data_IF_126851303825
#
_entry.id   IF_126851303825
#
_cell.length_a   1.000
_cell.length_b   1.000
_cell.length_c   1.000
_cell.angle_alpha   90.00
_cell.angle_beta   90.00
_cell.angle_gamma   90.00
#
_symmetry.space_group_name_H-M   'P 1'
#
loop_
_entity.id
_entity.type
_entity.pdbx_description
1 polymer ?
#
# COMPACT_ATOMS: atom_id res chain seq x y z
N UNK A 1 -40.31 12.51 36.98
CA UNK A 1 -39.62 13.14 36.61
C UNK A 1 -39.19 12.97 35.22
N UNK A 2 -39.34 12.86 34.00
CA UNK A 2 -39.03 13.69 33.11
C UNK A 2 -37.67 14.46 32.61
N UNK A 3 -36.87 13.71 32.00
CA UNK A 3 -36.32 14.15 31.31
C UNK A 3 -35.97 13.28 29.87
N UNK A 4 -36.70 14.28 28.81
CA UNK A 4 -36.06 14.07 27.54
C UNK A 4 -34.79 13.90 27.25
N UNK A 5 -33.89 13.11 26.30
CA UNK A 5 -32.88 13.13 25.46
C UNK A 5 -32.26 12.99 24.41
N UNK A 6 -33.02 12.98 23.13
CA UNK A 6 -32.65 12.21 21.68
C UNK A 6 -31.34 13.48 21.74
N UNK A 7 -30.34 12.60 21.24
CA UNK A 7 -29.30 12.99 20.70
C UNK A 7 -28.62 11.99 19.24
N UNK A 8 -29.65 11.89 18.07
CA UNK A 8 -28.54 11.02 17.14
C UNK A 8 -27.18 11.67 16.43
N UNK A 9 -26.34 11.94 17.32
CA UNK A 9 -24.89 12.18 16.42
C UNK A 9 -24.53 11.25 15.29
N UNK A 10 -25.16 11.56 14.11
CA UNK A 10 -24.62 10.39 12.72
C UNK A 10 -23.28 11.02 12.61
N UNK A 11 -22.28 11.10 12.78
CA UNK A 11 -21.04 11.28 12.08
C UNK A 11 -20.77 10.86 10.86
N UNK A 12 -21.18 12.13 10.18
CA UNK A 12 -20.77 12.19 8.68
C UNK A 12 -18.91 12.57 8.64
N UNK A 13 -18.38 11.33 8.02
CA UNK A 13 -17.36 11.52 7.89
C UNK A 13 -17.25 12.16 6.30
N UNK A 14 -16.68 13.56 6.14
CA UNK A 14 -16.90 13.89 4.94
C UNK A 14 -15.86 13.80 4.18
N UNK A 15 -15.71 13.13 3.19
CA UNK A 15 -14.55 12.86 2.34
C UNK A 15 -13.91 14.18 1.92
N UNK A 16 -12.85 14.54 2.57
CA UNK A 16 -11.87 15.77 2.30
C UNK A 16 -11.33 15.39 1.15
N UNK A 17 -11.70 15.89 0.01
CA UNK A 17 -11.33 16.15 -1.56
C UNK A 17 -9.94 16.03 -1.09
N UNK A 18 -8.90 15.94 -1.86
CA UNK A 18 -7.59 15.83 -1.99
C UNK A 18 -7.35 17.19 -2.99
N UNK A 19 -8.11 18.85 -2.11
CA UNK A 19 -7.90 19.93 -3.27
C UNK A 19 -6.83 20.83 -2.49
N UNK A 20 -5.24 20.04 -2.64
CA UNK A 20 -4.25 20.96 -2.56
C UNK A 20 -4.12 22.33 -3.10
N UNK A 21 -4.15 22.92 -2.40
CA UNK A 21 -3.95 24.49 -2.71
C UNK A 21 -2.44 24.76 -2.84
N UNK A 22 -2.18 24.58 -4.20
CA UNK A 22 -0.04 24.40 -4.70
C UNK A 22 0.06 26.18 -4.43
N UNK A 23 1.23 25.90 -3.48
CA UNK A 23 1.74 26.88 -3.19
C UNK A 23 2.37 27.63 -4.33
N UNK A 24 1.87 29.31 -4.79
CA UNK A 24 2.58 29.68 -5.66
C UNK A 24 3.80 30.77 -5.48
N UNK A 25 4.95 30.04 -4.95
CA UNK A 25 5.97 30.54 -5.08
C UNK A 25 7.63 29.63 -5.64
N UNK A 26 7.60 30.13 -6.25
CA UNK A 26 9.35 30.15 -6.97
C UNK A 26 8.96 29.60 -8.56
N UNK A 27 8.94 31.03 -9.59
CA UNK A 27 9.63 31.08 -10.59
C UNK A 27 11.30 31.32 -10.81
N UNK A 28 11.96 30.67 -10.44
CA UNK A 28 13.41 31.07 -11.15
C UNK A 28 13.97 30.09 -12.55
N UNK A 29 13.83 30.91 -13.18
CA UNK A 29 14.30 30.54 -14.33
C UNK A 29 16.01 30.13 -14.16
N UNK A 30 15.92 28.64 -14.91
CA UNK A 30 17.25 28.21 -15.34
C UNK A 30 17.09 27.30 -16.27
N UNK A 31 17.79 28.44 -17.32
CA UNK A 31 17.74 27.87 -18.57
C UNK A 31 19.29 26.41 -18.53
N UNK A 32 19.08 25.69 -17.81
CA UNK A 32 19.84 23.99 -18.14
C UNK A 32 19.00 23.01 -19.67
N UNK A 33 19.76 22.89 -20.49
CA UNK A 33 19.43 21.74 -21.42
C UNK A 33 19.22 20.33 -21.04
N UNK A 34 17.45 20.34 -21.11
CA UNK A 34 17.05 18.75 -20.37
C UNK A 34 17.84 17.81 -21.31
N UNK A 35 18.96 17.07 -21.28
CA UNK A 35 18.94 16.09 -21.97
C UNK A 35 17.98 15.10 -21.53
N UNK A 36 16.69 15.23 -22.88
CA UNK A 36 15.66 14.24 -22.85
C UNK A 36 16.46 12.19 -22.99
N UNK A 37 17.40 12.15 -21.57
CA UNK A 37 17.57 10.87 -21.68
C UNK A 37 15.97 9.79 -21.90
N UNK A 38 15.07 9.67 -23.06
CA UNK A 38 13.69 8.22 -22.40
C UNK A 38 14.15 7.03 -21.26
N UNK A 39 14.59 7.27 -20.50
CA UNK A 39 14.26 5.93 -19.25
C UNK A 39 12.93 5.99 -19.15
N UNK A 40 12.02 4.92 -19.88
CA UNK A 40 10.59 4.36 -19.44
C UNK A 40 10.74 4.29 -17.93
N UNK A 41 10.08 5.24 -17.13
CA UNK A 41 9.92 4.66 -16.09
C UNK A 41 9.01 3.49 -15.69
N UNK A 42 10.05 2.69 -15.75
CA UNK A 42 8.93 1.26 -14.92
C UNK A 42 8.15 1.49 -14.02
N UNK A 43 6.83 1.51 -14.34
CA UNK A 43 5.79 1.86 -12.91
C UNK A 43 5.74 0.35 -11.96
N UNK A 44 5.92 0.71 -11.03
CA UNK A 44 6.08 -0.34 -9.80
C UNK A 44 4.86 -0.72 -9.21
N UNK A 45 4.71 -2.10 -9.65
CA UNK A 45 3.19 -2.67 -9.24
C UNK A 45 3.39 -3.07 -7.71
N UNK A 46 2.33 -2.66 -7.00
CA UNK A 46 2.39 -3.25 -5.90
C UNK A 46 0.64 -3.76 -5.27
N UNK A 47 0.67 -4.73 -3.74
CA UNK A 47 -0.17 -5.52 -3.42
C UNK A 47 -0.74 -5.38 -2.06
N UNK A 48 -1.81 -5.28 -1.57
CA UNK A 48 -1.97 -4.91 -0.50
C UNK A 48 -2.93 -6.09 0.55
N UNK A 49 -2.23 -6.48 1.52
CA UNK A 49 -3.09 -7.55 2.74
C UNK A 49 -3.38 -7.14 3.11
N UNK A 50 -4.49 -7.03 3.51
CA UNK A 50 -5.57 -6.37 3.91
C UNK A 50 -6.25 -5.03 4.26
N UNK A 51 -7.59 -4.80 3.76
CA UNK A 51 -7.94 -3.48 3.72
C UNK A 51 -8.55 -3.00 5.19
N UNK A 52 -8.40 -3.05 5.95
CA UNK A 52 -8.22 -1.80 7.15
C UNK A 52 -8.02 -0.81 7.17
N UNK A 53 -8.35 -0.19 8.08
CA UNK A 53 -7.75 1.40 8.57
C UNK A 53 -5.71 1.55 8.55
N UNK A 54 -5.14 0.70 8.52
CA UNK A 54 -3.64 0.74 7.81
C UNK A 54 -3.95 0.46 6.19
N UNK A 55 -4.61 -0.21 5.57
CA UNK A 55 -4.66 -0.54 4.44
C UNK A 55 -4.87 0.13 3.38
N UNK A 56 -6.14 0.65 3.96
CA UNK A 56 -6.90 1.49 2.99
C UNK A 56 -6.16 3.15 3.09
N UNK A 57 -5.06 3.38 4.51
CA UNK A 57 -4.44 4.22 4.40
C UNK A 57 -3.50 4.31 3.24
N UNK A 58 -2.55 3.05 3.09
CA UNK A 58 -2.04 2.78 2.20
C UNK A 58 -2.07 2.93 0.56
N UNK A 59 -3.11 2.49 0.49
CA UNK A 59 -3.60 2.82 -0.89
C UNK A 59 -3.99 4.62 -1.30
N UNK A 60 -4.22 5.15 0.16
CA UNK A 60 -4.55 6.59 -0.13
C UNK A 60 -3.32 7.24 -0.44
N UNK A 61 -2.29 6.93 0.60
CA UNK A 61 -0.93 7.76 0.54
C UNK A 61 -0.40 7.07 -0.93
N UNK A 62 -0.15 5.98 -1.12
CA UNK A 62 -0.14 5.80 -2.65
C UNK A 62 -0.60 6.41 -3.83
N UNK A 63 -2.32 6.82 -3.80
CA UNK A 63 -2.84 7.98 -4.63
C UNK A 63 -2.50 8.93 -4.79
N UNK A 64 -2.62 9.41 -3.49
CA UNK A 64 -2.34 11.21 -3.31
C UNK A 64 -0.91 11.58 -3.66
N UNK A 65 -0.04 10.38 -3.39
CA UNK A 65 1.45 11.01 -3.48
C UNK A 65 2.04 10.33 -4.55
N UNK A 66 1.63 10.22 -5.58
CA UNK A 66 2.58 9.75 -6.57
C UNK A 66 3.56 10.33 -7.06
N UNK A 67 3.56 11.59 -7.49
CA UNK A 67 4.71 12.29 -7.70
C UNK A 67 5.78 12.43 -6.88
N UNK A 68 5.57 12.53 -5.32
CA UNK A 68 6.84 12.81 -4.42
C UNK A 68 7.17 11.27 -4.63
N UNK A 69 6.43 10.34 -4.47
CA UNK A 69 7.26 8.65 -4.42
C UNK A 69 7.70 8.39 -5.28
N UNK A 70 7.13 8.88 -6.94
CA UNK A 70 8.11 8.84 -8.01
C UNK A 70 8.94 9.28 -7.52
N UNK A 71 9.52 10.29 -7.33
CA UNK A 71 10.48 11.27 -7.21
C UNK A 71 11.58 11.04 -6.29
N UNK A 72 11.31 10.23 -5.34
CA UNK A 72 12.00 9.70 -3.72
C UNK A 72 12.65 8.06 -4.52
N UNK A 73 11.62 7.67 -4.88
CA UNK A 73 11.80 6.14 -5.01
C UNK A 73 12.14 5.46 -6.86
N UNK A 74 12.81 7.14 -7.71
CA UNK A 74 12.68 6.59 -9.17
C UNK A 74 12.19 6.42 -9.54
N UNK A 75 10.75 5.55 -9.50
CA UNK A 75 9.96 4.82 -9.93
C UNK A 75 8.48 5.18 -9.22
N UNK A 76 7.40 5.75 -10.36
CA UNK A 76 5.79 5.28 -9.92
C UNK A 76 5.75 4.30 -9.36
N UNK A 77 4.51 3.90 -8.38
CA UNK A 77 4.49 2.99 -7.20
C UNK A 77 3.05 2.90 -7.40
N UNK A 78 1.95 1.73 -7.94
CA UNK A 78 0.98 1.91 -8.14
C UNK A 78 0.45 0.29 -7.40
N UNK A 79 -1.02 0.77 -7.18
CA UNK A 79 -1.29 -0.65 -5.96
C UNK A 79 -2.79 -1.26 -7.16
N UNK A 80 -1.98 -2.47 -7.65
CA UNK A 80 -2.62 -2.97 -8.53
C UNK A 80 -4.05 -4.07 -7.80
N UNK A 81 -3.50 -4.71 -6.90
CA UNK A 81 -4.58 -5.31 -5.93
C UNK A 81 -4.71 -5.51 -4.24
N UNK A 82 -5.65 -5.57 -3.64
CA UNK A 82 -6.13 -5.58 -2.38
C UNK A 82 -6.54 -6.95 -2.38
N UNK A 83 -5.97 -7.29 -1.12
CA UNK A 83 -6.46 -8.77 -0.86
C UNK A 83 -7.44 -8.56 0.31
N UNK A 84 -8.72 -8.72 0.03
CA UNK A 84 -9.32 -8.99 1.64
C UNK A 84 -10.72 -9.73 1.58
N UNK A 85 -11.46 -10.23 2.43
CA UNK A 85 -12.47 -11.46 2.59
C UNK A 85 -13.97 -10.77 2.17
N UNK A 86 -13.65 -8.92 2.31
CA UNK A 86 -15.05 -8.22 2.20
C UNK A 86 -14.95 -7.59 0.75
N UNK A 87 -15.97 -6.73 0.38
CA UNK A 87 -16.13 -6.08 -0.92
C UNK A 87 -16.23 -4.89 -0.34
N UNK A 88 -16.06 -4.04 -1.51
CA UNK A 88 -16.44 -2.62 -0.73
C UNK A 88 -17.02 -1.77 -1.93
N UNK A 89 -18.03 -1.43 -1.48
CA UNK A 89 -19.32 -1.20 -2.65
C UNK A 89 -18.84 0.02 -2.69
N UNK A 90 -19.14 0.32 -3.89
CA UNK A 90 -18.68 2.39 -3.95
C UNK A 90 -17.17 2.82 -3.23
N UNK A 91 -16.01 2.44 -2.59
CA UNK A 91 -15.04 2.85 -2.99
C UNK A 91 -14.15 2.36 -4.08
N UNK A 92 -12.93 4.01 -4.04
CA UNK A 92 -12.12 3.95 -5.70
C UNK A 92 -11.76 3.10 -5.44
N UNK A 93 -11.52 2.32 -4.44
CA UNK A 93 -10.45 0.72 -4.96
C UNK A 93 -11.15 -0.57 -5.08
N UNK A 94 -12.08 -0.20 -5.06
CA UNK A 94 -13.36 -1.55 -5.79
C UNK A 94 -12.89 -2.46 -6.88
N UNK A 95 -12.78 -2.18 -7.83
CA UNK A 95 -12.22 -2.82 -9.02
C UNK A 95 -10.86 -3.35 -8.77
N UNK A 96 -9.87 -3.16 -7.71
CA UNK A 96 -8.77 -3.55 -7.39
C UNK A 96 -8.76 -4.92 -5.72
N UNK A 97 -9.70 -4.96 -5.55
CA UNK A 97 -10.12 -6.30 -4.69
C UNK A 97 -10.39 -7.69 -4.91
N UNK A 98 -9.01 -8.46 -4.55
CA UNK A 98 -9.56 -9.55 -4.74
C UNK A 98 -9.43 -10.51 -3.65
N UNK A 99 -9.84 -12.05 -3.60
CA UNK A 99 -10.18 -12.83 -2.58
C UNK A 99 -9.43 -13.82 -2.27
N UNK A 100 -8.66 -13.63 -3.27
CA UNK A 100 -7.66 -15.34 -3.50
C UNK A 100 -6.16 -14.72 -3.84
N UNK A 101 -5.48 -14.86 -2.77
CA UNK A 101 -3.71 -14.92 -2.56
C UNK A 101 -3.03 -15.08 -3.90
N UNK A 102 -3.33 -16.15 -4.71
CA UNK A 102 -2.66 -16.66 -5.48
C UNK A 102 -2.55 -15.67 -6.35
N UNK A 103 -3.94 -14.78 -6.99
CA UNK A 103 -4.11 -13.88 -8.09
C UNK A 103 -2.53 -12.95 -8.06
N UNK A 104 -2.29 -12.20 -6.73
CA UNK A 104 -1.07 -11.71 -6.62
C UNK A 104 0.19 -12.56 -6.38
N UNK A 105 0.07 -13.83 -5.99
CA UNK A 105 1.48 -14.74 -5.68
C UNK A 105 1.79 -15.08 -7.17
N UNK A 106 1.00 -15.22 -8.40
CA UNK A 106 1.21 -15.80 -9.71
C UNK A 106 1.12 -14.45 -10.43
N UNK A 107 1.31 -13.39 -10.26
CA UNK A 107 1.33 -11.85 -11.29
C UNK A 107 2.71 -11.79 -10.89
N UNK A 108 3.41 -11.85 -12.10
CA UNK A 108 4.80 -11.13 -12.04
C UNK A 108 5.34 -9.82 -12.30
N UNK A 109 4.09 -9.27 -12.55
CA UNK A 109 4.26 -7.53 -12.70
C UNK A 109 4.33 -6.88 -10.81
N UNK A 110 3.48 -7.52 -10.25
CA UNK A 110 3.70 -7.54 -8.39
C UNK A 110 5.47 -7.70 -8.22
N UNK A 111 5.81 -6.64 -7.64
CA UNK A 111 6.88 -6.79 -7.18
C UNK A 111 7.03 -6.32 -5.13
N UNK A 112 6.10 -5.39 -4.85
CA UNK A 112 5.55 -4.96 -3.47
C UNK A 112 4.38 -5.63 -3.37
N UNK A 113 5.07 -6.16 -1.57
CA UNK A 113 3.74 -7.13 -0.67
C UNK A 113 3.50 -6.03 0.34
N UNK A 114 2.34 -5.15 0.58
CA UNK A 114 2.23 -4.55 1.72
C UNK A 114 1.52 -5.42 2.42
N UNK A 115 1.77 -6.25 3.57
CA UNK A 115 1.02 -6.29 4.66
C UNK A 115 0.44 -5.82 6.07
N UNK A 116 -0.67 -5.81 5.89
CA UNK A 116 -1.52 -5.10 6.82
C UNK A 116 -2.46 -5.36 8.17
N UNK A 117 -2.63 -6.82 7.71
CA UNK A 117 -3.53 -7.83 8.64
C UNK A 117 -3.17 -7.76 9.95
N UNK A 118 -4.17 -7.61 10.83
CA UNK A 118 -3.57 -8.20 12.52
C UNK A 118 -3.51 -9.48 12.52
N UNK A 119 -2.71 -10.09 13.64
CA UNK A 119 -2.36 -10.96 14.24
C UNK A 119 -1.25 -11.84 13.41
N UNK A 120 -1.12 -13.23 13.81
CA UNK A 120 -0.24 -14.57 13.26
C UNK A 120 -0.44 -14.90 11.72
N UNK A 121 -1.69 -15.81 11.80
CA UNK A 121 -2.21 -16.19 10.96
C UNK A 121 -3.50 -15.62 10.34
N UNK A 122 -3.82 -15.33 8.92
CA UNK A 122 -2.97 -15.37 7.54
C UNK A 122 -1.67 -15.17 7.15
N UNK A 123 -1.28 -13.58 8.28
CA UNK A 123 -0.24 -12.87 7.54
C UNK A 123 0.74 -13.89 7.28
N UNK A 124 1.52 -14.34 8.25
CA UNK A 124 2.56 -15.27 8.16
C UNK A 124 2.67 -16.10 7.12
N UNK A 125 1.53 -17.08 6.99
CA UNK A 125 1.40 -17.54 5.50
C UNK A 125 1.70 -16.82 4.34
N UNK A 126 0.85 -15.92 4.35
CA UNK A 126 0.69 -15.15 2.65
C UNK A 126 2.48 -14.26 2.61
N UNK A 127 3.07 -13.39 3.49
CA UNK A 127 4.24 -12.76 3.81
C UNK A 127 5.45 -14.13 3.08
N UNK A 128 4.87 -15.44 4.01
CA UNK A 128 6.24 -16.59 3.52
C UNK A 128 6.43 -16.55 1.89
N UNK A 129 5.12 -16.97 1.64
CA UNK A 129 4.57 -17.52 -0.06
C UNK A 129 5.00 -16.42 -0.82
N UNK A 130 5.04 -15.05 -0.48
CA UNK A 130 5.05 -14.37 -1.15
C UNK A 130 7.07 -13.68 -1.48
N UNK A 131 7.26 -14.04 -0.37
CA UNK A 131 9.08 -13.90 -0.28
C UNK A 131 9.47 -15.21 -1.29
N UNK A 132 8.81 -16.34 -1.04
CA UNK A 132 8.67 -17.60 -1.74
C UNK A 132 9.15 -17.10 -3.19
N UNK A 133 7.97 -16.69 -4.05
CA UNK A 133 7.57 -16.14 -5.03
C UNK A 133 8.29 -14.65 -5.40
N UNK A 134 9.62 -14.72 -4.53
CA UNK A 134 10.36 -13.21 -4.82
C UNK A 134 10.03 -11.91 -4.76
N UNK A 135 8.80 -12.11 -3.93
CA UNK A 135 8.31 -10.39 -4.02
C UNK A 135 8.60 -9.98 -2.66
N UNK A 136 9.00 -8.79 -2.77
CA UNK A 136 9.15 -7.79 -1.59
C UNK A 136 7.97 -7.63 -0.66
N UNK A 137 8.42 -8.07 1.24
CA UNK A 137 7.36 -7.69 1.87
C UNK A 137 7.52 -6.49 2.82
N UNK A 138 6.30 -5.58 3.01
CA UNK A 138 6.43 -4.43 3.97
C UNK A 138 5.52 -4.83 4.93
N UNK A 139 5.38 -4.43 6.18
CA UNK A 139 4.37 -5.42 7.17
C UNK A 139 4.69 -4.20 8.54
N UNK A 140 4.15 -3.58 8.86
CA UNK A 140 3.43 -3.02 10.55
C UNK A 140 3.00 -4.20 11.45
N UNK A 141 2.76 -5.40 10.98
CA UNK A 141 2.21 -6.06 12.18
C UNK A 141 3.86 -6.70 13.31
N UNK A 142 3.46 -6.49 14.17
CA UNK A 142 4.59 -6.79 15.41
C UNK A 142 4.72 -8.07 15.71
N UNK A 143 3.51 -8.40 16.00
CA UNK A 143 2.96 -9.74 16.32
C UNK A 143 4.13 -10.89 15.89
N UNK A 144 3.42 -10.55 14.24
CA UNK A 144 3.95 -11.20 13.23
C UNK A 144 5.69 -11.03 13.07
N UNK A 145 6.33 -9.94 13.01
CA UNK A 145 7.50 -10.32 13.34
C UNK A 145 8.25 -10.32 14.48
N UNK A 146 7.41 -10.29 15.66
CA UNK A 146 7.52 -10.95 16.98
C UNK A 146 7.99 -12.59 16.67
N UNK A 147 6.86 -13.36 16.10
CA UNK A 147 6.53 -14.80 15.72
C UNK A 147 7.70 -15.42 15.12
N UNK A 148 8.37 -14.62 13.83
CA UNK A 148 8.30 -15.39 12.59
C UNK A 148 9.54 -14.34 11.46
N UNK A 149 9.74 -12.92 12.16
CA UNK A 149 10.70 -12.49 11.62
C UNK A 149 12.29 -12.62 11.23
N UNK A 150 12.69 -13.20 11.98
CA UNK A 150 14.00 -14.26 11.54
C UNK A 150 13.97 -14.87 10.17
N UNK A 151 12.61 -15.84 10.18
CA UNK A 151 12.34 -16.96 9.56
C UNK A 151 12.30 -16.06 8.34
N UNK A 152 11.31 -15.55 8.21
CA UNK A 152 10.83 -14.48 7.40
C UNK A 152 12.58 -13.46 6.21
N UNK A 153 13.06 -12.98 7.59
CA UNK A 153 14.32 -12.29 6.77
C UNK A 153 15.30 -13.42 6.07
N UNK A 154 15.52 -14.52 6.92
CA UNK A 154 16.08 -15.64 5.94
C UNK A 154 15.12 -15.65 4.82
N UNK A 155 13.73 -15.67 4.47
CA UNK A 155 13.36 -16.36 3.10
C UNK A 155 13.53 -15.44 1.92
N UNK A 156 13.31 -13.86 2.50
CA UNK A 156 13.91 -12.77 1.47
C UNK A 156 15.23 -12.74 0.92
N UNK A 157 16.30 -13.07 1.86
CA UNK A 157 17.45 -13.15 1.45
C UNK A 157 17.55 -14.50 0.36
N UNK A 158 17.39 -15.32 0.81
CA UNK A 158 17.38 -16.30 0.09
C UNK A 158 16.48 -16.53 -1.52
N UNK A 159 15.31 -16.00 -1.78
CA UNK A 159 14.71 -15.46 -2.63
C UNK A 159 14.74 -13.87 -3.86
N UNK A 160 16.75 -13.48 -2.55
CA UNK A 160 16.97 -12.42 -3.27
C UNK A 160 15.52 -10.82 -3.42
N UNK A 161 14.92 -11.06 -2.52
CA UNK A 161 13.98 -10.00 -2.09
C UNK A 161 14.07 -9.10 -0.76
N UNK A 162 13.27 -8.33 0.03
CA UNK A 162 13.58 -7.78 0.80
C UNK A 162 12.47 -7.59 1.88
N UNK A 163 12.65 -7.82 3.16
CA UNK A 163 11.64 -7.79 4.17
C UNK A 163 11.68 -6.37 5.10
N UNK A 164 10.67 -5.73 4.52
CA UNK A 164 10.78 -4.98 5.86
C UNK A 164 9.80 -4.47 6.73
N UNK A 165 9.89 -4.11 7.84
CA UNK A 165 9.00 -3.96 9.21
C UNK A 165 9.51 -2.87 10.17
N UNK A 166 8.29 -1.88 10.61
CA UNK A 166 8.56 -1.19 11.74
C UNK A 166 8.83 -1.64 13.25
#
# INVERSE_FOLDING_TARGET
YQRTGSSDDKGHFGNAGCDGEADRRAQRKDSGERIENGEQQSMVKAAILGYGTVGSGVAEVLSCNQELIAKRAGNPIEVKYILDLRNFPGDPNETKVVHDIEVILQDPEISIVCETMGGNEPAYTFSKRALEAGKSVCTSNKELVANHGAELLRLARENRCNYFFE
#
